data_IF_261912502662
#
_entry.id   IF_261912502662
#
_cell.length_a   1.000
_cell.length_b   1.000
_cell.length_c   1.000
_cell.angle_alpha   90.00
_cell.angle_beta   90.00
_cell.angle_gamma   90.00
#
_symmetry.space_group_name_H-M   'P 1'
#
loop_
_entity.id
_entity.type
_entity.pdbx_description
1 polymer ?
#
# COMPACT_ATOMS: atom_id res chain seq x y z
N UNK A 1 -2.46 -2.44 -17.45
CA UNK A 1 -2.90 -1.12 -17.88
C UNK A 1 -2.95 -0.10 -16.48
N UNK A 2 -2.81 -0.44 -15.38
CA UNK A 2 -2.92 0.90 -14.30
C UNK A 2 -1.62 1.11 -14.17
N UNK A 3 -0.24 0.21 -14.22
CA UNK A 3 1.15 0.84 -14.17
C UNK A 3 1.33 1.64 -15.26
N UNK A 4 1.20 1.22 -16.89
CA UNK A 4 1.64 2.04 -17.74
C UNK A 4 0.42 3.54 -17.99
N UNK A 5 -0.68 3.88 -16.94
CA UNK A 5 -1.44 4.70 -17.12
C UNK A 5 -0.90 5.84 -16.13
N UNK A 6 -1.00 7.44 -17.25
CA UNK A 6 0.01 8.34 -16.51
C UNK A 6 -1.30 8.88 -15.46
N UNK A 7 -0.47 8.94 -14.23
CA UNK A 7 -1.03 9.38 -12.70
C UNK A 7 -1.69 8.03 -12.07
N UNK A 8 -2.23 7.27 -12.69
CA UNK A 8 -3.32 6.03 -11.66
C UNK A 8 -2.71 5.40 -10.55
N UNK A 9 -0.82 5.36 -10.65
CA UNK A 9 -0.76 4.84 -9.27
C UNK A 9 -0.18 5.70 -8.51
N UNK A 10 -0.36 7.50 -8.68
CA UNK A 10 -0.47 8.15 -7.95
C UNK A 10 -1.78 8.57 -7.52
N UNK A 11 -2.41 8.55 -7.71
CA UNK A 11 -4.08 8.40 -7.68
C UNK A 11 -3.97 7.25 -6.54
N UNK A 12 -3.83 6.22 -7.00
CA UNK A 12 -4.08 5.74 -5.57
C UNK A 12 -3.34 5.41 -4.27
N UNK A 13 -1.81 6.28 -4.34
CA UNK A 13 -1.16 6.30 -3.70
C UNK A 13 -1.87 7.49 -2.80
N UNK A 14 -2.21 8.69 -3.42
CA UNK A 14 -3.11 10.06 -2.76
C UNK A 14 -4.11 9.07 -1.38
N UNK A 15 -4.79 8.38 -2.53
CA UNK A 15 -6.23 7.47 -1.27
C UNK A 15 -5.71 6.91 0.02
N UNK A 16 -4.14 6.52 0.01
CA UNK A 16 -3.81 6.07 1.20
C UNK A 16 -3.30 6.78 1.99
N UNK A 17 -2.58 7.96 1.34
CA UNK A 17 -1.98 9.26 1.97
C UNK A 17 -3.61 9.61 2.95
N UNK A 18 -4.12 9.97 2.37
CA UNK A 18 -5.70 10.80 2.12
C UNK A 18 -6.26 10.15 4.16
N UNK A 19 -5.77 8.92 4.29
CA UNK A 19 -6.35 7.79 5.49
C UNK A 19 -5.60 8.39 6.41
N UNK A 20 -4.26 8.19 6.77
CA UNK A 20 -3.60 8.60 7.57
C UNK A 20 -3.77 9.79 8.76
N UNK A 21 -4.29 11.34 8.75
CA UNK A 21 -5.25 11.54 9.45
C UNK A 21 -6.29 11.13 10.03
N UNK A 22 -6.82 9.90 9.37
CA UNK A 22 -7.74 8.95 10.36
C UNK A 22 -7.39 7.94 11.29
N UNK A 23 -6.29 7.48 11.00
CA UNK A 23 -5.50 6.86 11.96
C UNK A 23 -5.15 6.80 13.30
N UNK A 24 -4.51 7.96 13.11
CA UNK A 24 -4.48 8.76 14.43
C UNK A 24 -4.37 10.02 15.00
N UNK A 25 -5.82 10.42 15.55
CA UNK A 25 -6.09 9.12 16.33
C UNK A 25 -7.36 8.43 15.71
N UNK A 26 -7.61 7.30 16.37
CA UNK A 26 -8.36 6.49 15.46
C UNK A 26 -10.00 6.74 15.18
N UNK A 27 -10.19 7.58 14.18
CA UNK A 27 -11.44 8.32 13.53
C UNK A 27 -11.94 7.49 11.95
N UNK A 28 -11.45 6.43 11.63
CA UNK A 28 -11.73 5.88 10.81
C UNK A 28 -13.10 5.04 10.09
N UNK A 29 -13.58 5.95 9.83
CA UNK A 29 -15.19 5.21 9.18
C UNK A 29 -15.43 4.27 8.17
N UNK A 30 -16.48 4.19 8.12
CA UNK A 30 -16.69 2.90 7.07
C UNK A 30 -16.30 2.75 5.66
N UNK A 31 -16.70 4.49 5.46
CA UNK A 31 -17.14 4.68 4.11
C UNK A 31 -15.67 5.01 3.62
N UNK A 32 -14.60 5.48 4.47
CA UNK A 32 -13.41 5.63 4.49
C UNK A 32 -12.35 4.69 4.41
N UNK A 33 -12.83 3.53 4.76
CA UNK A 33 -11.98 2.15 4.88
C UNK A 33 -12.78 1.74 3.40
N UNK A 34 -14.22 1.26 3.16
CA UNK A 34 -14.01 0.73 1.58
C UNK A 34 -13.49 1.85 0.56
N UNK A 35 -13.92 3.14 0.48
CA UNK A 35 -12.99 3.47 -0.58
C UNK A 35 -11.36 3.15 -0.60
N UNK A 36 -10.86 3.38 0.40
CA UNK A 36 -9.06 3.13 0.49
C UNK A 36 -9.13 1.24 0.16
N UNK A 37 -10.04 0.48 0.83
CA UNK A 37 -9.77 -1.13 0.39
C UNK A 37 -9.81 -1.04 -1.03
N UNK A 38 -10.85 -0.08 -1.76
CA UNK A 38 -10.87 -0.50 -3.37
C UNK A 38 -9.73 0.11 -3.72
N UNK A 39 -8.84 1.26 -3.49
CA UNK A 39 -7.75 1.32 -4.19
C UNK A 39 -6.66 0.47 -3.49
N UNK A 40 -6.52 -0.69 -2.39
CA UNK A 40 -5.61 -1.30 -2.17
C UNK A 40 -5.74 -2.85 -2.91
N UNK A 41 -6.92 -2.94 -3.45
CA UNK A 41 -7.60 -4.48 -4.43
C UNK A 41 -6.93 -3.75 -5.37
N UNK A 42 -6.93 -2.71 -5.84
CA UNK A 42 -6.45 -1.94 -7.21
C UNK A 42 -4.71 -2.11 -7.19
N UNK A 43 -4.04 -2.02 -6.07
CA UNK A 43 -2.31 -2.07 -5.86
C UNK A 43 -2.01 -3.39 -5.70
N UNK A 44 -3.40 -4.53 -4.91
CA UNK A 44 -2.62 -5.97 -5.17
C UNK A 44 -2.81 -6.80 -6.57
N UNK A 45 -4.01 -6.38 -6.95
CA UNK A 45 -3.57 -6.37 -8.74
C UNK A 45 -2.52 -5.97 -9.36
N UNK A 46 -2.04 -4.87 -9.30
CA UNK A 46 -0.66 -4.54 -9.89
C UNK A 46 0.74 -5.12 -9.03
N UNK A 47 0.56 -5.74 -7.78
CA UNK A 47 1.28 -6.41 -7.13
C UNK A 47 1.69 -7.81 -7.74
N UNK A 48 0.51 -8.12 -7.72
CA UNK A 48 0.53 -9.67 -8.70
C UNK A 48 0.89 -9.63 -9.67
N UNK A 49 0.72 -9.04 -10.57
CA UNK A 49 1.49 -9.07 -11.91
C UNK A 49 2.72 -9.22 -12.09
N UNK A 50 3.29 -9.97 -12.86
CA UNK A 50 4.58 -10.46 -13.30
C UNK A 50 5.12 -9.30 -13.61
N UNK A 51 4.88 -8.45 -14.39
CA UNK A 51 5.30 -7.50 -15.35
C UNK A 51 5.68 -6.54 -14.21
N UNK A 52 4.51 -6.08 -13.17
CA UNK A 52 4.43 -5.01 -12.96
C UNK A 52 5.24 -4.83 -11.13
N UNK A 53 4.95 -6.08 -10.78
CA UNK A 53 5.49 -6.64 -9.49
C UNK A 53 6.73 -6.30 -9.17
N UNK A 54 7.92 -6.29 -9.73
CA UNK A 54 9.49 -5.51 -9.86
C UNK A 54 9.58 -3.97 -9.47
N UNK A 55 8.87 -3.53 -10.15
CA UNK A 55 8.60 -2.11 -10.74
C UNK A 55 7.41 -1.69 -9.50
N UNK A 56 7.05 -2.20 -8.83
CA UNK A 56 5.74 -1.83 -7.52
C UNK A 56 7.04 -1.84 -6.74
N UNK A 57 7.91 -3.11 -6.07
CA UNK A 57 8.65 -3.36 -5.45
C UNK A 57 9.77 -2.08 -5.39
N UNK A 58 10.40 -1.97 -6.40
CA UNK A 58 11.17 -0.91 -6.69
C UNK A 58 10.97 0.41 -6.46
N UNK A 59 9.62 0.92 -6.58
CA UNK A 59 9.10 1.69 -6.49
C UNK A 59 8.39 2.22 -4.60
N UNK A 60 9.14 1.27 -3.86
CA UNK A 60 8.96 1.10 -2.42
C UNK A 60 7.44 1.70 -1.88
N UNK A 61 6.44 0.99 -2.76
CA UNK A 61 4.62 1.44 -2.53
C UNK A 61 4.38 0.81 -1.68
N UNK A 62 5.08 -0.63 -1.15
CA UNK A 62 4.43 -1.62 -0.04
C UNK A 62 5.10 -0.77 1.38
N UNK A 63 5.94 0.17 1.33
CA UNK A 63 6.13 1.38 2.30
C UNK A 63 4.80 1.88 3.22
N UNK A 64 4.18 2.42 2.50
CA UNK A 64 2.92 3.13 2.44
C UNK A 64 1.63 2.85 2.84
N UNK A 65 2.01 1.43 3.88
CA UNK A 65 0.65 0.33 3.80
C UNK A 65 1.20 -0.05 5.58
N UNK A 66 2.57 -0.07 5.70
CA UNK A 66 2.97 -0.27 7.41
C UNK A 66 2.54 1.01 8.13
N UNK A 67 1.79 1.96 8.18
CA UNK A 67 1.01 2.69 9.01
C UNK A 67 -0.32 1.80 9.47
N UNK A 68 -0.77 1.18 8.20
CA UNK A 68 -2.17 0.43 7.98
C UNK A 68 -1.76 -0.36 9.75
N UNK A 69 -1.21 -1.42 8.80
CA UNK A 69 -0.65 -2.47 10.14
C UNK A 69 -0.55 -2.60 11.05
N UNK A 70 -0.01 -1.55 11.67
CA UNK A 70 0.75 -0.98 13.07
C UNK A 70 -0.44 -0.51 13.94
N UNK A 71 -1.96 -0.36 13.02
CA UNK A 71 -3.39 0.10 13.62
C UNK A 71 -3.62 -0.88 14.80
N UNK A 72 -3.84 -0.69 16.22
CA UNK A 72 -4.64 -1.79 17.44
C UNK A 72 -5.99 -1.66 17.05
N UNK A 73 -6.88 -0.53 16.78
CA UNK A 73 -8.19 -0.72 16.95
C UNK A 73 -8.94 -1.65 15.84
N UNK A 74 -9.93 -2.49 16.64
CA UNK A 74 -10.57 -3.54 16.59
C UNK A 74 -11.66 -3.46 15.75
N UNK A 75 -12.15 -2.40 15.62
CA UNK A 75 -13.24 -1.47 14.79
C UNK A 75 -13.44 -2.07 13.05
N UNK A 76 -14.64 -2.51 13.09
CA UNK A 76 -14.81 -3.49 11.56
C UNK A 76 -13.63 -1.96 10.54
N UNK A 77 -13.74 -0.74 10.33
CA UNK A 77 -13.53 -0.17 9.27
C UNK A 77 -11.66 -0.61 9.63
N UNK A 78 -11.23 -0.74 10.47
CA UNK A 78 -9.81 -1.20 10.94
C UNK A 78 -8.97 -2.34 10.69
N UNK A 79 -9.96 -3.15 10.86
CA UNK A 79 -9.97 -4.81 10.70
C UNK A 79 -9.97 -4.70 9.30
N UNK A 80 -11.02 -4.36 8.36
CA UNK A 80 -10.77 -4.60 7.19
C UNK A 80 -9.72 -3.85 6.18
N UNK A 81 -9.15 -2.31 6.95
CA UNK A 81 -8.35 -1.97 6.38
C UNK A 81 -6.55 -2.95 6.21
N UNK A 82 -6.65 -3.59 7.43
CA UNK A 82 -5.56 -4.08 7.91
C UNK A 82 -5.80 -5.32 6.92
N UNK A 83 -6.69 -6.27 6.98
CA UNK A 83 -7.21 -7.85 6.00
C UNK A 83 -6.69 -7.26 4.46
N UNK A 84 -6.91 -5.84 4.01
CA UNK A 84 -6.91 -5.64 2.60
C UNK A 84 -4.92 -5.48 2.40
N UNK A 85 -4.89 -4.50 3.16
CA UNK A 85 -3.19 -4.00 3.49
C UNK A 85 -2.30 -5.42 3.12
N UNK A 86 -3.02 -6.35 4.43
CA UNK A 86 -1.73 -7.81 3.95
C UNK A 86 -2.31 -8.34 2.73
N UNK A 87 -3.21 -8.51 1.87
CA UNK A 87 -3.80 -8.76 0.91
C UNK A 87 -2.83 -8.30 -0.21
N UNK A 88 -2.36 -7.45 -0.46
CA UNK A 88 -1.10 -6.31 -1.32
C UNK A 88 0.01 -7.19 -0.91
N UNK A 89 0.09 -7.02 0.31
CA UNK A 89 2.02 -7.56 0.61
C UNK A 89 2.18 -8.95 0.35
N UNK A 90 1.17 -9.89 0.94
CA UNK A 90 0.32 -11.56 0.34
C UNK A 90 0.41 -11.97 -1.01
N UNK A 91 0.29 -10.89 -1.80
CA UNK A 91 0.38 -11.00 -3.53
C UNK A 91 1.91 -10.78 -3.61
N UNK A 92 2.55 -10.20 -3.21
CA UNK A 92 4.35 -9.90 -3.21
C UNK A 92 4.79 -11.15 -2.78
N UNK A 93 4.73 -11.40 -1.95
CA UNK A 93 5.52 -12.91 -1.37
C UNK A 93 4.69 -14.30 -2.07
N UNK A 94 3.90 -14.24 -2.25
CA UNK A 94 2.95 -15.34 -3.31
C UNK A 94 4.43 -15.72 -4.43
N UNK A 95 4.36 -14.79 -5.36
CA UNK A 95 4.76 -14.81 -6.35
C UNK A 95 7.08 -14.65 -6.62
N UNK A 96 7.60 -14.83 -5.42
CA UNK A 96 8.68 -14.53 -4.76
C UNK A 96 9.15 -16.32 -4.78
N UNK A 97 8.30 -17.21 -4.90
CA UNK A 97 8.77 -18.51 -4.80
C UNK A 97 9.43 -18.92 -6.35
N UNK A 98 8.94 -18.47 -7.37
CA UNK A 98 9.19 -18.36 -9.24
C UNK A 98 10.24 -17.56 -9.99
N UNK A 99 11.30 -16.99 -9.06
CA UNK A 99 12.30 -16.12 -9.82
C UNK A 99 13.61 -16.16 -8.60
N UNK A 100 14.82 -16.35 -9.17
CA UNK A 100 16.01 -16.10 -8.28
C UNK A 100 16.51 -14.66 -8.07
N UNK A 101 16.20 -14.51 -7.32
CA UNK A 101 17.33 -13.30 -6.57
C UNK A 101 17.43 -11.97 -7.61
N UNK A 102 17.44 -10.93 -6.80
CA UNK A 102 18.28 -9.42 -6.67
C UNK A 102 17.27 -8.73 -6.04
N UNK A 103 16.90 -8.30 -5.01
CA UNK A 103 17.05 -6.55 -4.49
C UNK A 103 18.25 -6.08 -3.94
N UNK A 104 19.01 -5.86 -4.60
CA UNK A 104 20.13 -4.84 -4.18
C UNK A 104 19.42 -3.46 -3.62
N UNK A 105 19.42 -3.16 -2.52
CA UNK A 105 18.67 -1.42 -1.79
C UNK A 105 19.97 -0.75 -2.82
N UNK A 106 19.32 0.52 -3.34
CA UNK A 106 19.19 1.37 -2.89
C UNK A 106 18.13 2.90 -3.65
N UNK A 107 18.77 3.94 -3.00
CA UNK A 107 17.84 5.09 -2.92
C UNK A 107 16.91 5.60 -2.04
N UNK A 108 17.11 5.95 -1.45
CA UNK A 108 16.53 7.04 -0.26
C UNK A 108 16.26 8.89 -1.06
N UNK A 109 14.70 8.43 -1.76
CA UNK A 109 14.36 9.49 -1.42
C UNK A 109 13.17 9.29 -0.78
N UNK A 110 11.81 7.73 -0.54
CA UNK A 110 10.94 7.83 -0.25
C UNK A 110 10.41 8.46 1.36
N UNK A 111 11.38 8.38 2.20
CA UNK A 111 11.40 8.33 3.46
C UNK A 111 11.07 9.77 3.97
N UNK A 112 10.85 10.49 3.01
CA UNK A 112 11.10 11.84 3.09
C UNK A 112 9.35 12.34 3.38
N UNK A 113 8.88 12.08 2.53
CA UNK A 113 7.20 11.97 2.40
C UNK A 113 6.62 10.91 3.39
N UNK A 114 7.06 10.42 3.67
CA UNK A 114 6.50 9.31 4.55
C UNK A 114 6.70 10.29 6.43
N UNK A 115 7.75 10.92 6.50
CA UNK A 115 7.88 11.28 7.76
C UNK A 115 7.29 13.02 7.67
N UNK A 116 7.53 13.60 6.74
CA UNK A 116 5.87 15.12 6.53
C UNK A 116 5.54 14.71 6.50
N UNK A 117 4.27 13.67 6.07
CA UNK A 117 2.70 13.18 6.65
C UNK A 117 2.60 12.82 7.84
N UNK A 118 3.57 12.30 8.67
CA UNK A 118 3.62 12.04 10.08
C UNK A 118 4.28 12.96 10.97
N UNK A 119 4.69 14.08 10.55
CA UNK A 119 4.54 15.32 11.67
C UNK A 119 3.96 16.52 11.77
#
# INVERSE_FOLDING_TARGET
MLWHSFGTIAALLQEIVNIYPAINPAHLTAHQSNRVCNALALLQCVASHPETRSAFLQAHIPLFLYPFLHTTSKTRPFEYLRLTSLGVIGALVKVSRNSPKSISCDCEPGKRLIVIIMN
#
